data_IF_185473114973
#
_entry.id   IF_185473114973
#
_cell.length_a   1.000
_cell.length_b   1.000
_cell.length_c   1.000
_cell.angle_alpha   90.00
_cell.angle_beta   90.00
_cell.angle_gamma   90.00
#
_symmetry.space_group_name_H-M   'P 1'
#
loop_
_entity.id
_entity.type
_entity.pdbx_description
1 polymer ?
#
# COMPACT_ATOMS: atom_id res chain seq x y z
N UNK A 1 -49.44 -41.77 24.84
CA UNK A 1 -48.26 -41.96 26.04
C UNK A 1 -47.37 -42.99 25.31
N UNK A 2 -46.60 -42.95 25.04
CA UNK A 2 -45.60 -43.81 24.76
C UNK A 2 -45.36 -44.19 23.11
N UNK A 3 -43.62 -44.06 22.85
CA UNK A 3 -43.55 -44.17 21.09
C UNK A 3 -42.70 -45.32 21.23
N UNK A 4 -42.66 -46.28 20.08
CA UNK A 4 -41.72 -46.70 19.63
C UNK A 4 -40.26 -47.10 19.74
N UNK A 5 -40.77 -48.88 20.26
CA UNK A 5 -39.73 -49.73 19.31
C UNK A 5 -38.67 -49.35 18.37
N UNK A 6 -37.49 -50.35 19.04
CA UNK A 6 -37.18 -51.13 18.33
C UNK A 6 -35.15 -50.36 17.41
N UNK A 7 -34.54 -50.83 18.29
CA UNK A 7 -33.11 -50.69 17.25
C UNK A 7 -33.10 -51.35 15.94
N UNK A 8 -32.28 -50.74 15.09
CA UNK A 8 -31.61 -51.49 13.99
C UNK A 8 -30.21 -51.85 13.83
N UNK A 9 -29.21 -52.43 13.26
CA UNK A 9 -28.01 -52.12 13.25
C UNK A 9 -27.11 -51.99 11.97
N UNK A 10 -25.90 -51.41 12.22
CA UNK A 10 -24.78 -51.50 11.09
C UNK A 10 -25.11 -51.49 9.96
N UNK A 11 -24.75 -50.65 9.23
CA UNK A 11 -23.83 -50.33 7.54
C UNK A 11 -22.91 -50.01 7.80
N UNK A 12 -22.03 -51.36 6.84
CA UNK A 12 -20.67 -51.00 6.85
C UNK A 12 -20.83 -50.28 5.48
N UNK A 13 -19.53 -49.89 4.79
CA UNK A 13 -19.50 -49.18 3.25
C UNK A 13 -18.80 -47.68 3.31
N UNK A 14 -17.78 -47.59 3.58
CA UNK A 14 -16.52 -48.05 2.56
C UNK A 14 -16.35 -46.57 1.92
N UNK A 15 -15.33 -45.64 1.67
CA UNK A 15 -14.33 -44.84 1.07
C UNK A 15 -15.26 -44.10 -0.23
N UNK A 16 -14.95 -42.24 0.54
CA UNK A 16 -15.01 -41.34 -0.69
C UNK A 16 -13.75 -40.73 0.02
N UNK A 17 -12.66 -40.36 0.02
CA UNK A 17 -11.86 -39.70 -0.79
C UNK A 17 -11.73 -38.55 -0.66
N UNK A 18 -9.87 -38.23 -0.54
CA UNK A 18 -9.47 -37.12 -0.34
C UNK A 18 -9.54 -35.89 -1.18
N UNK A 19 -9.86 -35.01 -0.55
CA UNK A 19 -10.01 -33.70 -1.50
C UNK A 19 -9.83 -32.57 -0.27
N UNK A 20 -8.45 -32.31 -0.49
CA UNK A 20 -8.17 -31.46 0.45
C UNK A 20 -8.36 -30.08 -0.09
N UNK A 21 -9.09 -29.08 0.04
CA UNK A 21 -9.22 -27.11 -0.31
C UNK A 21 -9.59 -27.15 1.07
N UNK A 22 -8.52 -26.55 1.66
CA UNK A 22 -8.54 -25.60 2.58
C UNK A 22 -8.61 -24.15 1.87
N UNK A 23 -9.97 -23.89 2.66
CA UNK A 23 -10.75 -22.32 1.64
C UNK A 23 -10.81 -21.41 2.90
N UNK A 24 -9.82 -21.45 3.87
CA UNK A 24 -9.82 -20.46 4.51
C UNK A 24 -8.48 -20.27 5.26
N UNK A 25 -8.07 -18.86 4.42
CA UNK A 25 -7.55 -18.18 4.73
C UNK A 25 -8.74 -16.64 5.18
N UNK A 26 -9.41 -16.66 5.89
CA UNK A 26 -9.07 -15.41 7.04
C UNK A 26 -8.27 -14.17 6.16
N UNK A 27 -8.59 -13.69 5.97
CA UNK A 27 -7.39 -12.66 4.72
C UNK A 27 -7.22 -11.93 6.24
N UNK A 28 -5.98 -12.56 6.24
CA UNK A 28 -5.09 -11.88 7.52
C UNK A 28 -5.70 -10.11 7.68
N UNK A 29 -5.84 -9.52 8.55
CA UNK A 29 -5.33 -8.86 9.90
C UNK A 29 -3.80 -8.19 8.85
N UNK A 30 -4.45 -6.85 8.83
CA UNK A 30 -2.98 -6.13 7.79
C UNK A 30 -1.90 -6.50 8.49
N UNK A 31 -1.12 -7.50 8.10
CA UNK A 31 0.37 -7.17 8.23
C UNK A 31 0.48 -6.08 8.20
N UNK A 32 1.26 -5.54 9.44
CA UNK A 32 2.33 -4.81 9.44
C UNK A 32 3.23 -4.96 8.70
N UNK A 33 3.43 -5.09 7.13
CA UNK A 33 4.36 -5.34 6.16
C UNK A 33 5.34 -4.26 6.98
N UNK A 34 6.56 -4.37 7.38
CA UNK A 34 7.64 -3.71 7.46
C UNK A 34 7.81 -2.64 5.85
N UNK A 35 7.49 -1.26 5.79
CA UNK A 35 7.22 -0.98 5.03
C UNK A 35 8.15 -0.80 4.20
N UNK A 36 8.06 -1.86 3.00
CA UNK A 36 8.48 -2.25 1.67
C UNK A 36 9.13 -1.14 1.05
N UNK A 37 10.42 -0.25 1.70
CA UNK A 37 11.20 0.61 0.58
C UNK A 37 11.47 0.11 -0.18
N UNK A 38 11.46 -0.72 -0.67
CA UNK A 38 12.33 -1.00 -2.33
C UNK A 38 11.46 -0.89 -3.00
N UNK A 39 10.12 -1.20 -3.21
CA UNK A 39 9.28 -0.61 -4.45
C UNK A 39 9.24 0.92 -4.62
N UNK A 40 9.19 1.35 -5.78
CA UNK A 40 8.98 2.63 -6.31
C UNK A 40 7.25 3.48 -5.90
N UNK A 41 7.36 4.00 -5.00
CA UNK A 41 6.06 4.72 -4.75
C UNK A 41 5.37 5.82 -5.70
N UNK A 42 4.19 5.65 -5.83
CA UNK A 42 3.59 6.35 -6.62
C UNK A 42 3.68 7.84 -6.47
N UNK A 43 3.62 8.42 -7.42
CA UNK A 43 3.99 10.41 -7.13
C UNK A 43 3.20 10.71 -6.60
N UNK A 44 1.93 10.10 -6.26
CA UNK A 44 0.75 10.58 -5.40
C UNK A 44 1.06 10.30 -3.98
N UNK A 45 1.38 8.93 -3.57
CA UNK A 45 2.17 8.25 -2.50
C UNK A 45 2.98 8.70 -2.18
N UNK A 46 4.09 9.35 -2.87
CA UNK A 46 5.67 9.86 -2.56
C UNK A 46 4.95 11.04 -2.17
N UNK A 47 4.13 11.96 -2.00
CA UNK A 47 3.73 12.96 -1.79
C UNK A 47 3.00 12.88 -0.39
N UNK A 48 2.29 12.02 -0.14
CA UNK A 48 1.38 11.94 0.99
C UNK A 48 2.56 11.34 2.30
N UNK A 49 3.23 10.29 1.86
CA UNK A 49 4.73 10.26 2.38
C UNK A 49 5.17 11.65 3.31
N UNK A 50 4.92 12.59 2.01
CA UNK A 50 5.94 13.59 2.79
C UNK A 50 5.28 14.11 3.87
N UNK A 51 3.77 14.57 3.93
CA UNK A 51 2.63 14.98 4.72
C UNK A 51 2.49 14.19 6.32
N UNK A 52 2.93 12.84 5.96
CA UNK A 52 2.72 12.52 7.00
C UNK A 52 3.97 12.15 8.26
N UNK A 53 5.31 12.21 7.07
CA UNK A 53 6.55 11.70 7.90
C UNK A 53 8.11 13.11 8.13
N UNK A 54 7.56 13.91 7.18
CA UNK A 54 8.57 14.68 7.10
C UNK A 54 8.71 15.98 8.39
N UNK A 55 9.36 16.13 9.19
CA UNK A 55 9.27 17.19 10.34
C UNK A 55 8.93 18.32 9.98
N UNK A 56 9.46 18.63 8.59
CA UNK A 56 9.50 20.35 8.21
C UNK A 56 7.91 20.78 8.01
N UNK A 57 7.39 21.49 8.71
CA UNK A 57 6.01 22.05 8.19
C UNK A 57 5.61 22.75 6.79
N UNK A 58 6.87 23.65 6.64
CA UNK A 58 6.88 24.05 5.21
C UNK A 58 6.71 22.90 4.22
N UNK A 59 7.43 22.17 4.18
CA UNK A 59 7.57 20.66 3.08
C UNK A 59 6.24 20.21 3.30
N UNK A 60 5.21 19.94 4.38
CA UNK A 60 3.59 19.63 4.73
C UNK A 60 2.96 20.79 4.04
N UNK A 61 2.89 21.51 4.20
CA UNK A 61 2.22 22.59 3.62
C UNK A 61 2.45 22.56 1.87
N UNK A 62 3.52 22.49 1.76
CA UNK A 62 3.43 22.33 0.11
C UNK A 62 3.23 20.99 -0.17
N UNK A 63 3.23 19.81 0.33
CA UNK A 63 2.98 18.75 -0.32
C UNK A 63 1.02 18.50 -0.15
N UNK A 64 0.50 19.04 0.80
CA UNK A 64 -0.78 19.08 0.80
C UNK A 64 -1.38 19.86 -0.10
N UNK A 65 -0.78 21.11 -0.89
CA UNK A 65 -1.37 21.98 -1.34
C UNK A 65 -1.41 21.39 -3.11
N UNK A 66 -0.15 20.34 -3.21
CA UNK A 66 0.45 19.81 -3.86
C UNK A 66 -1.17 18.89 -4.36
N UNK A 67 -1.04 17.64 -3.45
CA UNK A 67 -2.46 16.58 -3.61
C UNK A 67 -3.77 17.77 -4.10
N UNK A 68 -3.69 19.05 -3.06
CA UNK A 68 -5.56 19.39 -3.59
C UNK A 68 -4.93 20.31 -5.32
N UNK A 69 -4.36 20.63 -6.06
CA UNK A 69 -3.72 20.96 -6.97
C UNK A 69 -3.83 19.54 -8.21
N UNK A 70 -3.47 18.37 -7.64
CA UNK A 70 -3.57 17.14 -8.42
C UNK A 70 -4.99 16.83 -8.85
N UNK A 71 -6.00 17.15 -7.46
CA UNK A 71 -7.23 16.52 -7.29
C UNK A 71 -8.02 17.77 -8.94
N UNK A 72 -7.58 19.33 -8.91
CA UNK A 72 -8.11 20.00 -9.84
C UNK A 72 -7.78 20.05 -11.08
N UNK A 73 -6.15 19.80 -11.04
CA UNK A 73 -5.08 19.81 -12.15
C UNK A 73 -4.76 18.68 -13.45
N UNK A 74 -4.30 18.93 -14.53
CA UNK A 74 -3.97 17.78 -15.65
C UNK A 74 -2.54 17.15 -14.66
N UNK A 75 -1.68 16.48 -15.47
CA UNK A 75 -0.69 15.12 -15.73
C UNK A 75 0.22 16.57 -15.97
N UNK A 76 0.38 17.68 -15.72
CA UNK A 76 1.38 18.61 -16.00
C UNK A 76 1.25 19.34 -14.70
N UNK A 77 0.38 19.75 -14.14
CA UNK A 77 0.33 20.14 -13.02
C UNK A 77 0.98 19.28 -11.96
N UNK A 78 0.68 17.96 -12.13
CA UNK A 78 1.00 17.01 -10.76
C UNK A 78 2.70 16.78 -11.18
N UNK A 79 3.32 16.94 -12.21
CA UNK A 79 4.63 17.35 -12.39
C UNK A 79 5.38 17.78 -12.27
N UNK A 80 4.67 19.21 -12.25
CA UNK A 80 5.04 20.70 -11.66
C UNK A 80 5.53 20.42 -10.47
N UNK A 81 3.81 20.16 -9.66
CA UNK A 81 3.97 19.69 -7.75
C UNK A 81 4.74 18.68 -7.53
N UNK A 82 5.19 17.58 -8.15
CA UNK A 82 5.98 16.96 -7.78
C UNK A 82 7.59 17.34 -7.70
N UNK A 83 7.89 18.35 -8.48
CA UNK A 83 9.49 19.14 -8.28
C UNK A 83 9.29 19.62 -7.29
N UNK A 84 7.80 20.81 -7.16
CA UNK A 84 7.72 21.42 -6.34
C UNK A 84 7.84 20.94 -4.63
N UNK A 85 7.35 19.28 -4.45
CA UNK A 85 7.55 18.95 -3.24
C UNK A 85 8.82 18.36 -3.03
N UNK A 86 9.44 18.38 -4.12
CA UNK A 86 11.17 17.38 -3.98
C UNK A 86 12.04 18.37 -3.55
N UNK A 87 11.91 20.21 -4.27
CA UNK A 87 13.06 20.83 -3.57
C UNK A 87 12.15 21.17 -2.30
N UNK A 88 10.97 20.99 -1.75
CA UNK A 88 11.27 21.26 -0.37
C UNK A 88 11.16 20.51 0.46
N UNK A 89 11.33 19.02 0.38
CA UNK A 89 11.94 18.14 0.91
C UNK A 89 13.61 17.63 0.93
N UNK A 90 14.37 19.00 0.01
CA UNK A 90 15.37 19.24 -0.01
C UNK A 90 16.33 19.23 1.36
N UNK A 91 16.05 19.02 2.47
CA UNK A 91 16.25 19.50 3.83
C UNK A 91 16.12 18.09 4.42
N UNK A 92 15.07 17.10 3.79
CA UNK A 92 14.54 16.18 5.01
C UNK A 92 15.82 14.74 4.66
N UNK A 93 16.12 14.04 5.85
CA UNK A 93 17.12 13.28 5.46
C UNK A 93 16.40 11.54 6.21
N UNK A 94 16.68 10.75 5.95
CA UNK A 94 16.42 9.51 6.15
C UNK A 94 15.96 8.15 5.74
N UNK A 95 15.27 7.17 5.47
CA UNK A 95 15.31 6.52 4.69
C UNK A 95 14.03 6.08 4.06
N UNK A 96 13.03 6.91 5.01
CA UNK A 96 11.84 7.14 3.88
C UNK A 96 12.24 8.53 2.90
N UNK A 97 13.03 9.53 3.67
CA UNK A 97 13.36 10.68 2.43
C UNK A 97 14.26 10.31 1.35
N UNK A 98 15.15 9.09 1.49
CA UNK A 98 15.48 8.59 0.47
C UNK A 98 14.52 7.67 -0.85
N UNK A 99 13.69 7.37 -0.46
CA UNK A 99 12.70 6.71 -0.89
C UNK A 99 11.90 7.44 -1.64
N UNK A 100 11.05 8.78 -1.29
CA UNK A 100 10.41 9.37 -1.58
C UNK A 100 11.22 10.59 -2.95
N UNK A 101 12.44 10.59 -2.57
CA UNK A 101 13.64 11.77 -3.11
C UNK A 101 13.41 10.48 -4.39
N UNK A 102 14.12 8.76 -4.49
CA UNK A 102 13.95 8.42 -5.03
C UNK A 102 12.96 8.18 -6.45
N UNK A 103 11.54 8.13 -5.42
CA UNK A 103 10.25 8.01 -6.62
C UNK A 103 9.99 9.23 -7.20
N UNK A 104 10.80 10.15 -6.71
CA UNK A 104 9.87 11.79 -7.27
C UNK A 104 10.95 11.90 -8.35
N UNK A 105 12.17 11.99 -8.51
CA UNK A 105 13.20 11.98 -9.81
C UNK A 105 13.30 10.83 -10.39
N UNK A 106 12.43 10.07 -10.33
CA UNK A 106 12.30 8.96 -11.66
C UNK A 106 11.05 9.36 -12.26
N UNK A 107 10.16 9.64 -11.37
CA UNK A 107 8.67 10.32 -11.98
C UNK A 107 8.98 11.05 -12.48
N UNK A 108 9.84 12.49 -12.30
CA UNK A 108 10.51 13.52 -13.10
C UNK A 108 11.25 13.26 -13.81
N UNK A 109 11.73 11.54 -14.21
CA UNK A 109 13.04 11.48 -15.43
C UNK A 109 13.85 12.31 -15.28
N UNK A 110 14.28 12.38 -13.72
CA UNK A 110 15.55 13.37 -13.47
C UNK A 110 16.87 12.11 -13.27
N UNK A 111 16.36 11.36 -13.22
CA UNK A 111 17.51 10.06 -13.78
C UNK A 111 17.95 9.92 -14.96
N UNK A 112 18.72 10.85 -15.32
CA UNK A 112 19.53 10.88 -16.47
C UNK A 112 20.51 9.60 -16.08
N UNK A 113 20.53 8.66 -17.12
CA UNK A 113 21.34 7.73 -17.77
C UNK A 113 22.67 8.22 -17.38
N UNK A 114 23.49 7.87 -16.76
CA UNK A 114 25.14 8.48 -17.22
C UNK A 114 25.64 6.99 -17.21
#
# INVERSE_FOLDING_TARGET
>A
MGASFESEPGRAGLSAGAGNEDGTPARAAGTASRPDYDRDLGVIEAITIVTRSCPNGGAIAVARQALEAIKTGGPEVLRQQAYFVLIAIRGWRGERARQVHRSLSRYLGLESDD
#
